data_IF_847406840631
#
_entry.id   IF_847406840631
#
_cell.length_a   1.000
_cell.length_b   1.000
_cell.length_c   1.000
_cell.angle_alpha   90.00
_cell.angle_beta   90.00
_cell.angle_gamma   90.00
#
_symmetry.space_group_name_H-M   'P 1'
#
loop_
_entity.id
_entity.type
_entity.pdbx_description
1 polymer ?
#
# COMPACT_ATOMS: atom_id res chain seq x y z
N UNK A 1 3.32 15.97 -18.06
CA UNK A 1 4.09 15.00 -17.94
C UNK A 1 3.53 15.13 -16.08
N UNK A 2 3.06 13.98 -15.91
CA UNK A 2 2.28 14.02 -14.03
C UNK A 2 3.85 14.10 -13.28
N UNK A 3 4.52 14.80 -12.39
CA UNK A 3 5.67 14.42 -11.58
C UNK A 3 5.30 13.53 -10.07
N UNK A 4 6.23 12.58 -9.56
CA UNK A 4 6.54 11.69 -8.78
C UNK A 4 5.08 12.12 -7.57
N UNK A 5 4.75 13.76 -6.89
CA UNK A 5 3.78 13.95 -5.91
C UNK A 5 2.82 13.82 -6.65
N UNK A 6 2.55 14.25 -7.60
CA UNK A 6 1.46 14.33 -8.18
C UNK A 6 1.02 12.92 -8.77
N UNK A 7 1.61 12.05 -9.11
CA UNK A 7 1.29 10.33 -9.06
C UNK A 7 1.14 9.62 -8.00
N UNK A 8 1.42 10.35 -6.20
CA UNK A 8 1.52 9.77 -5.26
C UNK A 8 -0.20 10.01 -4.85
N UNK A 9 -0.42 11.80 -5.06
CA UNK A 9 -1.58 12.06 -4.33
C UNK A 9 -3.23 11.35 -5.11
N UNK A 10 -2.83 11.63 -6.36
CA UNK A 10 -3.47 10.73 -7.49
C UNK A 10 -3.87 9.05 -7.08
N UNK A 11 -2.61 8.42 -6.65
CA UNK A 11 -2.85 7.13 -5.92
C UNK A 11 -3.73 6.93 -5.40
N UNK A 12 -3.18 7.89 -3.96
CA UNK A 12 -3.96 7.69 -2.63
C UNK A 12 -5.53 7.88 -2.61
N UNK A 13 -5.92 9.46 -3.16
CA UNK A 13 -7.26 9.27 -4.03
C UNK A 13 -8.02 8.47 -4.56
N UNK A 14 -7.33 7.49 -5.42
CA UNK A 14 -7.97 6.33 -6.55
C UNK A 14 -8.07 5.00 -5.94
N UNK A 15 -7.15 5.29 -5.00
CA UNK A 15 -7.26 3.35 -4.12
C UNK A 15 -8.71 2.36 -3.70
N UNK A 16 -9.78 3.48 -4.06
CA UNK A 16 -11.34 2.71 -4.09
C UNK A 16 -11.97 2.16 -5.30
N UNK A 17 -10.89 2.41 -6.67
CA UNK A 17 -11.32 2.31 -7.61
C UNK A 17 -9.69 1.55 -8.29
N UNK A 18 -9.69 0.35 -8.12
CA UNK A 18 -8.66 -0.60 -8.37
C UNK A 18 -8.01 -0.62 -10.21
N UNK A 19 -8.84 -0.39 -10.71
CA UNK A 19 -8.42 0.09 -12.18
C UNK A 19 -7.41 0.94 -12.30
N UNK A 20 -8.34 1.48 -11.90
CA UNK A 20 -7.73 3.51 -11.94
C UNK A 20 -6.48 3.81 -11.29
N UNK A 21 -6.02 3.16 -10.18
CA UNK A 21 -5.64 3.35 -9.12
C UNK A 21 -4.00 2.67 -9.78
N UNK A 22 -3.86 1.22 -10.37
CA UNK A 22 -3.35 0.65 -11.10
C UNK A 22 -2.94 1.06 -12.53
N UNK A 23 -3.67 2.13 -13.10
CA UNK A 23 -3.51 2.86 -14.57
C UNK A 23 -2.41 3.99 -14.45
N UNK A 24 -2.46 4.14 -13.20
CA UNK A 24 -1.15 5.27 -12.78
C UNK A 24 0.35 4.64 -12.65
N UNK A 25 0.42 3.26 -12.42
CA UNK A 25 1.48 2.57 -12.63
C UNK A 25 1.99 2.71 -13.88
N UNK A 26 3.36 2.38 -14.61
CA UNK A 26 3.95 2.28 -16.01
C UNK A 26 3.61 0.72 -15.91
N UNK A 27 3.38 -0.37 -17.42
CA UNK A 27 3.07 -1.47 -17.66
C UNK A 27 4.23 -2.72 -16.97
N UNK A 28 5.15 -1.98 -16.64
CA UNK A 28 6.37 -2.66 -15.86
C UNK A 28 6.82 -2.21 -14.15
N UNK A 29 5.59 -1.33 -14.06
CA UNK A 29 6.01 -0.82 -12.69
C UNK A 29 5.78 -2.03 -11.85
N UNK A 30 6.31 -1.49 -10.54
CA UNK A 30 5.83 -2.44 -9.11
C UNK A 30 5.61 -1.89 -8.27
N UNK A 31 4.64 -2.28 -6.99
CA UNK A 31 3.91 -2.14 -5.76
C UNK A 31 4.65 -3.13 -4.68
N UNK A 32 5.31 -2.73 -3.88
CA UNK A 32 6.31 -3.16 -2.87
C UNK A 32 5.56 -2.81 -1.43
N UNK A 33 5.01 -4.08 -0.77
CA UNK A 33 4.95 -3.82 0.15
C UNK A 33 5.76 -4.99 1.57
N UNK A 34 7.05 -4.31 1.66
CA UNK A 34 8.21 -5.13 2.19
C UNK A 34 7.74 -6.08 3.34
N UNK A 35 7.35 -5.36 4.20
CA UNK A 35 6.26 -6.05 5.65
C UNK A 35 5.58 -7.11 5.45
N UNK A 36 4.30 -7.01 4.80
CA UNK A 36 3.50 -8.08 4.69
C UNK A 36 3.79 -9.42 4.33
N UNK A 37 5.54 -9.34 4.17
CA UNK A 37 5.69 -10.95 4.26
C UNK A 37 6.11 -11.47 5.73
N UNK A 38 5.57 -10.88 6.77
CA UNK A 38 5.28 -11.52 7.92
C UNK A 38 3.88 -12.24 8.20
N UNK A 39 3.35 -11.63 7.42
CA UNK A 39 1.59 -11.84 7.23
C UNK A 39 1.13 -12.80 6.11
N UNK A 40 2.81 -13.14 5.60
CA UNK A 40 2.26 -14.52 4.54
C UNK A 40 2.30 -14.15 2.59
N UNK A 41 2.01 -12.60 3.03
CA UNK A 41 1.68 -12.18 1.52
C UNK A 41 3.26 -11.78 0.91
N UNK A 42 3.19 -12.22 -0.55
CA UNK A 42 3.76 -11.70 -1.16
C UNK A 42 4.52 -9.68 -1.40
N UNK A 43 5.72 -9.88 -0.97
CA UNK A 43 6.31 -8.31 -0.97
C UNK A 43 6.14 -7.63 -1.76
N UNK A 44 6.52 -8.06 -3.74
CA UNK A 44 6.25 -7.51 -4.18
C UNK A 44 5.18 -7.62 -5.47
N UNK A 45 4.59 -7.08 -6.34
CA UNK A 45 3.32 -7.44 -7.46
C UNK A 45 4.14 -6.23 -8.59
N UNK A 46 4.14 -6.85 -9.14
CA UNK A 46 4.98 -6.51 -10.95
C UNK A 46 3.69 -6.30 -11.78
N UNK A 47 3.58 -4.79 -12.71
CA UNK A 47 2.61 -4.95 -13.59
C UNK A 47 1.33 -4.64 -13.35
N UNK A 48 0.32 -3.68 -14.11
CA UNK A 48 -1.42 -3.21 -13.33
C UNK A 48 -1.86 -4.20 -13.22
N UNK A 49 -2.04 -5.56 -13.44
CA UNK A 49 -2.73 -6.72 -13.47
C UNK A 49 -2.72 -7.36 -11.97
N UNK A 50 -1.51 -7.19 -12.03
CA UNK A 50 -0.86 -8.28 -10.32
C UNK A 50 -1.45 -6.91 -9.40
N UNK A 51 -0.97 -5.59 -9.68
CA UNK A 51 -1.68 -4.26 -9.00
C UNK A 51 -2.86 -3.88 -8.74
N UNK A 52 -3.36 -4.19 -9.89
CA UNK A 52 -5.59 -4.16 -9.56
C UNK A 52 -5.46 -4.97 -8.59
N UNK A 53 -4.90 -6.40 -8.52
CA UNK A 53 -5.58 -7.78 -8.14
C UNK A 53 -5.41 -7.15 -6.24
N UNK A 54 -3.97 -6.40 -6.07
CA UNK A 54 -3.89 -6.73 -5.02
C UNK A 54 -4.31 -5.48 -4.07
N UNK A 55 -4.98 -4.24 -5.01
CA UNK A 55 -5.68 -3.46 -4.74
C UNK A 55 -7.11 -3.84 -3.84
N UNK A 56 -7.59 -4.57 -5.09
CA UNK A 56 -8.78 -5.26 -5.11
C UNK A 56 -9.22 -6.26 -3.66
N UNK A 57 -7.89 -6.81 -3.31
CA UNK A 57 -7.90 -7.68 -2.53
C UNK A 57 -8.11 -6.85 -1.23
N UNK A 58 -7.04 -5.71 -0.70
CA UNK A 58 -7.50 -4.86 0.06
C UNK A 58 -8.76 -3.92 0.18
N UNK A 59 -9.23 -3.93 -0.21
CA UNK A 59 -11.06 -3.52 -0.59
C UNK A 59 -11.63 -4.67 -0.06
N UNK A 60 -11.62 -6.05 -0.45
CA UNK A 60 -12.55 -7.05 0.23
C UNK A 60 -12.05 -7.47 1.91
N UNK A 61 -10.42 -7.25 1.86
CA UNK A 61 -10.40 -7.17 3.42
C UNK A 61 -11.26 -5.46 4.44
N UNK A 62 -10.94 -4.68 3.93
CA UNK A 62 -11.20 -3.39 4.03
C UNK A 62 -12.13 -2.73 3.36
N UNK A 63 -13.55 -3.16 3.26
CA UNK A 63 -14.49 -2.45 1.78
C UNK A 63 -14.77 -1.02 2.07
N UNK A 64 -14.79 0.10 3.16
CA UNK A 64 -14.69 1.01 3.43
C UNK A 64 -13.44 1.53 3.34
N UNK A 65 -12.06 0.80 2.97
CA UNK A 65 -10.75 1.55 3.37
C UNK A 65 -10.72 2.76 2.33
N UNK A 66 -10.03 3.99 2.48
CA UNK A 66 -9.46 4.89 2.31
C UNK A 66 -8.21 5.66 2.67
N UNK A 67 -7.43 6.59 2.31
CA UNK A 67 -6.55 7.63 2.42
C UNK A 67 -7.31 8.93 3.07
N UNK A 68 -7.44 9.06 3.97
CA UNK A 68 -7.65 10.75 4.01
C UNK A 68 -7.31 11.84 3.62
N UNK A 69 -8.28 12.46 3.31
CA UNK A 69 -7.39 13.78 2.02
C UNK A 69 -6.71 14.72 2.70
N UNK A 70 -6.86 14.67 4.17
CA UNK A 70 -6.08 15.62 4.91
C UNK A 70 -4.54 14.76 5.74
N UNK A 71 -4.78 13.92 5.40
CA UNK A 71 -3.79 12.76 5.87
C UNK A 71 -2.60 12.67 5.39
N UNK A 72 -1.74 13.15 4.56
CA UNK A 72 -0.79 13.25 3.61
C UNK A 72 0.59 14.20 4.17
N UNK A 73 1.72 13.85 4.37
CA UNK A 73 2.64 14.56 4.59
C UNK A 73 3.80 14.58 3.48
N UNK A 74 4.33 15.75 3.05
CA UNK A 74 5.50 15.16 1.82
C UNK A 74 6.35 15.41 2.75
N UNK A 75 7.16 14.42 2.57
CA UNK A 75 9.08 14.79 3.41
C UNK A 75 10.20 15.02 2.64
N UNK A 76 10.16 14.56 1.28
CA UNK A 76 11.22 14.92 0.38
C UNK A 76 10.22 14.89 -1.17
N UNK A 77 10.64 15.62 -1.90
CA UNK A 77 10.37 15.64 -3.24
C UNK A 77 11.07 16.08 -4.48
N UNK A 78 11.49 15.08 -5.34
CA UNK A 78 12.06 15.72 -6.55
C UNK A 78 10.71 15.52 -8.32
N UNK A 79 10.78 15.96 -8.74
CA UNK A 79 10.10 15.34 -9.76
C UNK A 79 9.79 14.25 -10.27
N UNK A 80 11.14 13.06 -10.16
CA UNK A 80 11.17 12.12 -9.85
C UNK A 80 10.53 10.92 -8.98
N UNK A 81 10.92 11.86 -7.71
CA UNK A 81 10.83 10.77 -6.06
C UNK A 81 10.31 11.72 -5.16
N UNK A 82 9.57 10.82 -4.74
CA UNK A 82 8.56 11.59 -3.60
C UNK A 82 8.51 10.34 -2.01
N UNK A 83 8.89 11.06 -1.14
CA UNK A 83 8.76 9.72 -0.19
C UNK A 83 7.35 11.09 1.10
N UNK A 84 6.87 9.75 1.44
CA UNK A 84 5.69 10.54 1.97
C UNK A 84 5.26 9.95 3.45
N UNK A 85 4.25 10.51 4.08
CA UNK A 85 3.66 9.71 5.25
C UNK A 85 2.42 10.16 5.12
N UNK A 86 1.30 9.16 5.34
CA UNK A 86 -0.12 8.87 5.02
C UNK A 86 -1.17 8.04 5.67
N UNK A 87 -2.00 8.45 6.18
CA UNK A 87 -2.98 7.62 6.96
C UNK A 87 -4.25 6.85 5.88
N UNK A 88 -3.40 5.39 6.42
CA UNK A 88 -5.48 4.80 5.84
C UNK A 88 -5.85 4.41 6.94
N UNK A 89 -7.34 4.34 6.75
CA UNK A 89 -8.64 3.93 7.21
C UNK A 89 -9.24 2.97 7.05
N UNK A 90 -9.54 2.12 7.74
CA UNK A 90 -10.21 0.96 7.18
C UNK A 90 -11.73 0.34 8.51
N UNK A 91 -11.99 -0.72 7.96
CA UNK A 91 -13.03 -1.57 9.10
C UNK A 91 -12.30 -2.92 8.45
N UNK A 92 -12.03 -3.92 9.11
CA UNK A 92 -11.51 -5.43 8.79
C UNK A 92 -13.29 -5.77 8.30
N UNK A 93 -13.76 -6.32 7.26
CA UNK A 93 -14.56 -7.19 7.09
C UNK A 93 -14.79 -8.26 7.51
N UNK A 94 -13.60 -9.32 8.15
CA UNK A 94 -13.81 -10.66 9.17
C UNK A 94 -14.01 -10.15 10.34
N UNK A 95 -13.58 -8.79 11.00
CA UNK A 95 -13.46 -8.76 12.68
C UNK A 95 -14.73 -7.88 13.21
N UNK A 96 -14.93 -6.66 11.95
CA UNK A 96 -15.59 -5.24 12.49
C UNK A 96 -14.69 -4.65 12.84
N UNK A 97 -13.74 -4.80 13.20
CA UNK A 97 -12.33 -3.84 14.62
C UNK A 97 -11.88 -2.84 12.84
N UNK A 98 -11.78 -1.63 13.55
CA UNK A 98 -11.26 -0.41 12.73
C UNK A 98 -9.72 -0.81 12.80
N UNK A 99 -9.10 -0.33 11.56
CA UNK A 99 -7.27 -0.14 11.20
C UNK A 99 -7.22 1.25 10.94
N UNK A 100 -6.87 2.33 11.60
CA UNK A 100 -5.87 3.17 11.43
C UNK A 100 -4.16 2.63 11.49
N UNK A 101 -3.94 3.03 9.97
CA UNK A 101 -2.53 2.74 9.51
C UNK A 101 -2.01 3.90 8.98
N UNK A 102 -0.57 4.51 10.02
CA UNK A 102 0.25 5.04 9.13
C UNK A 102 1.29 4.51 8.38
N UNK A 103 1.14 4.83 7.39
CA UNK A 103 2.00 4.09 5.70
C UNK A 103 3.41 5.13 5.73
N UNK A 104 4.19 4.65 5.47
CA UNK A 104 5.82 5.40 4.29
C UNK A 104 5.43 5.34 3.36
N UNK A 105 5.37 6.25 2.11
CA UNK A 105 5.67 5.56 1.01
C UNK A 105 6.49 6.50 0.21
N UNK A 106 7.29 5.51 -0.54
CA UNK A 106 8.44 5.84 -1.24
C UNK A 106 8.05 5.48 -2.63
N UNK A 107 7.74 6.59 -3.48
CA UNK A 107 7.45 6.49 -5.25
C UNK A 107 8.67 6.91 -5.89
N UNK A 108 8.75 6.28 -6.92
CA UNK A 108 9.47 6.73 -8.07
C UNK A 108 9.02 6.77 -9.29
N UNK A 109 8.99 7.97 -10.15
CA UNK A 109 8.19 8.30 -11.51
C UNK A 109 9.20 8.06 -12.54
N UNK A 110 8.62 7.70 -13.57
CA UNK A 110 9.30 7.55 -15.17
C UNK A 110 8.00 7.91 -16.26
N UNK A 111 8.62 8.90 -16.73
CA UNK A 111 7.61 9.27 -18.08
C UNK A 111 6.06 9.34 -17.52
N UNK A 112 6.03 9.70 -16.32
CA UNK A 112 4.92 10.62 -16.22
C UNK A 112 4.17 9.73 -15.71
N UNK A 113 4.94 8.32 -15.24
CA UNK A 113 4.08 7.21 -14.77
C UNK A 113 4.86 6.71 -13.49
N UNK A 114 3.89 5.65 -12.52
CA UNK A 114 4.52 4.88 -11.80
C UNK A 114 5.12 3.95 -11.79
N UNK A 115 6.88 3.90 -11.26
CA UNK A 115 7.60 2.89 -12.11
C UNK A 115 7.85 1.98 -10.33
N UNK A 116 7.96 2.11 -8.95
CA UNK A 116 8.09 1.95 -7.81
C UNK A 116 7.32 2.74 -6.95
N UNK A 117 5.81 1.99 -6.08
CA UNK A 117 5.70 2.59 -5.20
C UNK A 117 6.35 1.32 -3.95
N UNK A 118 7.18 1.68 -3.15
CA UNK A 118 7.13 0.84 -1.78
C UNK A 118 6.34 1.57 -0.64
N UNK A 119 5.53 1.04 -0.20
CA UNK A 119 4.86 1.02 1.09
C UNK A 119 5.26 0.52 2.23
N UNK A 120 6.05 1.32 3.37
CA UNK A 120 5.80 0.72 4.85
C UNK A 120 4.88 1.18 5.55
N UNK A 121 4.51 -0.60 6.65
CA UNK A 121 3.62 0.06 7.66
C UNK A 121 3.85 -0.82 8.73
N UNK A 122 3.14 -1.03 10.21
CA UNK A 122 2.85 -1.82 10.57
C UNK A 122 2.29 -3.18 10.57
N UNK A 123 2.77 -3.86 10.37
CA UNK A 123 1.79 -5.52 9.88
C UNK A 123 1.47 -5.49 11.18
N UNK A 124 1.59 -5.43 12.31
CA UNK A 124 1.23 -5.95 13.77
C UNK A 124 -0.31 -5.19 13.51
N UNK A 125 -0.36 -4.01 13.62
CA UNK A 125 -1.79 -3.63 13.50
C UNK A 125 -2.47 -3.55 12.30
N UNK A 126 -1.92 -4.27 11.39
CA UNK A 126 -3.03 -4.90 10.13
C UNK A 126 -3.86 -6.62 11.09
N UNK A 127 -2.67 -7.24 11.33
CA UNK A 127 -3.17 -8.49 12.19
C UNK A 127 -4.13 -8.39 13.03
N UNK A 128 -3.87 -7.10 13.65
CA UNK A 128 -5.06 -7.21 14.92
C UNK A 128 -6.21 -6.69 14.50
N UNK A 129 -6.48 -6.14 13.76
CA UNK A 129 -7.32 -5.60 12.86
C UNK A 129 -8.28 -6.70 12.32
N UNK A 130 -7.37 -7.62 11.31
CA UNK A 130 -8.03 -8.28 10.51
C UNK A 130 -8.07 -9.91 10.60
N UNK A 131 -7.30 -9.97 11.55
CA UNK A 131 -7.16 -11.61 12.20
C UNK A 131 -8.01 -12.08 13.68
N UNK A 132 -8.97 -12.89 13.60
CA UNK A 132 -9.45 -13.70 14.59
C UNK A 132 -9.16 -13.08 16.02
N UNK A 133 -7.83 -14.32 16.42
CA UNK A 133 -7.53 -13.84 17.80
C UNK A 133 -6.17 -12.67 17.27
N UNK A 134 -6.31 -11.66 16.55
CA UNK A 134 -5.63 -10.24 16.52
C UNK A 134 -3.97 -11.25 16.20
N UNK A 135 -2.76 -10.32 16.98
CA UNK A 135 -1.58 -10.92 16.81
C UNK A 135 -1.02 -12.19 17.56
N UNK A 136 -2.18 -13.29 17.95
CA UNK A 136 -1.80 -14.51 18.60
C UNK A 136 -1.56 -15.20 17.20
N UNK A 137 -2.31 -14.70 15.96
CA UNK A 137 -2.77 -15.65 14.75
C UNK A 137 -1.52 -15.75 13.87
N UNK A 138 -0.40 -14.47 14.03
CA UNK A 138 0.82 -14.78 13.13
C UNK A 138 1.33 -15.80 13.43
N UNK A 139 1.94 -16.05 12.07
CA UNK A 139 2.85 -17.27 12.01
C UNK A 139 4.53 -16.79 12.55
N UNK A 140 4.73 -18.13 13.42
CA UNK A 140 6.37 -17.65 13.91
C UNK A 140 7.24 -17.31 12.90
N UNK A 141 8.33 -16.40 12.80
CA UNK A 141 9.45 -15.63 12.08
C UNK A 141 9.81 -17.06 11.18
N UNK A 142 9.70 -17.25 9.85
CA UNK A 142 10.82 -18.11 9.00
C UNK A 142 11.96 -17.48 9.29
N UNK A 143 12.98 -18.83 8.51
CA UNK A 143 14.18 -18.30 8.23
C UNK A 143 14.57 -16.91 7.65
N UNK A 144 13.49 -16.41 6.58
CA UNK A 144 13.87 -15.67 5.62
C UNK A 144 14.41 -14.63 6.26
N UNK A 145 15.39 -13.79 5.74
CA UNK A 145 15.84 -12.43 6.19
C UNK A 145 14.83 -11.38 4.80
N UNK A 146 14.54 -10.62 5.48
CA UNK A 146 13.92 -9.45 4.54
C UNK A 146 15.12 -9.07 3.25
N UNK A 147 14.57 -8.68 2.34
CA UNK A 147 15.64 -8.98 0.90
C UNK A 147 14.82 -7.43 0.17
N UNK A 148 15.64 -6.66 -0.68
CA UNK A 148 15.28 -5.86 -1.09
C UNK A 148 14.84 -6.62 -3.04
#
# INVERSE_FOLDING_TARGET
MKNSKNLLLEYLASVRDPKHAASLFAEDGAFELPFLRSLGVAPRHSGRREIAGLIHQLLKLYPNFAFGPDDTRILIETPEKTFAEYVGHGRAAATGRTLHQLFTGYLVAEDGEIKLLRESFNPLAMAQAQLPHGAADIPPPGDEVHSF
#
